data_IF_006077919289
#
_entry.id   IF_006077919289
#
_cell.length_a   1.000
_cell.length_b   1.000
_cell.length_c   1.000
_cell.angle_alpha   90.00
_cell.angle_beta   90.00
_cell.angle_gamma   90.00
#
_symmetry.space_group_name_H-M   'P 1'
#
loop_
_entity.id
_entity.type
_entity.pdbx_description
1 polymer ?
#
# COMPACT_ATOMS: atom_id res chain seq x y z
N UNK A 1 30.26 -20.24 -5.83
CA UNK A 1 30.92 -21.04 -4.62
C UNK A 1 31.78 -22.40 -5.62
N UNK A 2 33.06 -22.59 -5.42
CA UNK A 2 33.66 -24.11 -6.05
C UNK A 2 33.30 -25.16 -5.18
N UNK A 3 33.65 -26.17 -5.87
CA UNK A 3 33.27 -28.06 -5.60
C UNK A 3 34.37 -27.89 -4.37
N UNK A 4 35.44 -27.63 -4.21
CA UNK A 4 36.31 -27.64 -3.02
C UNK A 4 35.13 -26.92 -1.49
N UNK A 5 34.90 -25.66 -1.86
CA UNK A 5 34.35 -25.21 -0.94
C UNK A 5 33.01 -25.66 -0.64
N UNK A 6 32.13 -26.40 -1.42
CA UNK A 6 31.08 -26.92 -1.03
C UNK A 6 31.44 -27.79 -0.66
N UNK A 7 32.45 -29.15 -0.73
CA UNK A 7 32.99 -30.40 0.01
C UNK A 7 33.40 -30.23 1.26
N UNK A 8 34.27 -29.10 1.48
CA UNK A 8 34.39 -28.44 2.61
C UNK A 8 33.34 -28.22 4.02
N UNK A 9 32.43 -27.52 3.27
CA UNK A 9 31.01 -26.85 3.96
C UNK A 9 30.11 -28.52 4.36
N UNK A 10 30.24 -29.09 3.65
CA UNK A 10 29.58 -30.90 4.06
C UNK A 10 29.80 -31.37 4.83
N UNK A 11 31.12 -31.65 4.81
CA UNK A 11 31.67 -31.87 5.70
C UNK A 11 32.02 -31.46 7.58
N UNK A 12 31.89 -29.68 7.07
CA UNK A 12 31.57 -29.15 8.67
C UNK A 12 30.71 -29.31 9.13
N UNK A 13 29.58 -29.31 8.08
CA UNK A 13 27.93 -29.29 8.72
C UNK A 13 27.93 -30.97 9.19
N UNK A 14 28.45 -31.62 8.77
CA UNK A 14 28.11 -33.02 9.27
C UNK A 14 28.76 -33.45 9.91
N UNK A 15 29.92 -32.69 10.40
CA UNK A 15 30.57 -32.68 11.73
C UNK A 15 29.99 -31.99 12.87
N UNK A 16 29.18 -30.87 12.82
CA UNK A 16 28.70 -29.93 13.65
C UNK A 16 27.40 -30.32 14.25
N UNK A 17 26.61 -30.74 13.56
CA UNK A 17 25.26 -30.70 12.97
C UNK A 17 24.44 -32.30 12.06
N UNK A 18 25.20 -33.56 12.51
CA UNK A 18 24.96 -34.73 11.99
C UNK A 18 23.52 -35.01 11.75
N UNK A 19 22.55 -33.78 12.14
CA UNK A 19 21.42 -34.41 12.21
C UNK A 19 20.65 -33.80 10.58
N UNK A 20 21.28 -33.41 9.97
CA UNK A 20 21.25 -32.86 8.85
C UNK A 20 21.81 -33.73 7.59
N UNK A 21 21.15 -33.87 6.51
CA UNK A 21 21.72 -34.77 5.52
C UNK A 21 21.82 -34.39 4.20
N UNK A 22 22.81 -34.35 3.85
CA UNK A 22 22.66 -34.04 2.15
C UNK A 22 22.51 -35.04 1.17
N UNK A 23 21.64 -34.47 0.48
CA UNK A 23 21.24 -35.43 -0.18
C UNK A 23 21.13 -35.30 -1.85
N UNK A 24 22.14 -35.78 -2.97
CA UNK A 24 22.49 -35.35 -4.42
C UNK A 24 21.23 -36.12 -4.96
N UNK A 25 20.45 -35.02 -5.92
CA UNK A 25 19.27 -35.06 -6.65
C UNK A 25 19.49 -35.76 -7.67
N UNK A 26 18.30 -36.03 -8.78
CA UNK A 26 18.83 -36.98 -9.58
C UNK A 26 19.11 -35.76 -10.57
N UNK A 27 18.98 -34.37 -10.36
CA UNK A 27 19.76 -33.11 -11.52
C UNK A 27 21.15 -32.93 -10.99
N UNK A 28 21.42 -33.68 -10.45
CA UNK A 28 23.11 -33.72 -9.93
C UNK A 28 23.33 -32.28 -9.37
N UNK A 29 22.24 -31.89 -8.69
CA UNK A 29 22.43 -30.93 -7.96
C UNK A 29 22.24 -31.54 -6.32
N UNK A 30 23.11 -30.50 -4.95
CA UNK A 30 22.35 -31.01 -3.62
C UNK A 30 21.02 -30.98 -3.00
N UNK A 31 20.91 -31.27 -1.73
CA UNK A 31 20.24 -30.84 -1.41
C UNK A 31 20.67 -30.68 0.26
N UNK A 32 20.01 -30.05 1.41
CA UNK A 32 20.58 -30.47 2.43
C UNK A 32 19.62 -30.10 3.44
N UNK A 33 19.12 -31.10 4.08
CA UNK A 33 17.25 -31.46 5.22
C UNK A 33 18.05 -32.11 6.04
N UNK A 34 16.95 -31.23 7.11
CA UNK A 34 16.79 -32.39 8.58
C UNK A 34 15.14 -32.10 8.50
N UNK A 35 14.85 -32.58 9.74
CA UNK A 35 13.50 -33.05 9.89
C UNK A 35 12.42 -31.50 10.20
N UNK A 36 13.10 -30.23 10.14
CA UNK A 36 12.50 -29.26 9.82
C UNK A 36 12.62 -28.18 8.92
N UNK A 37 13.65 -28.72 8.34
CA UNK A 37 14.51 -27.38 7.20
C UNK A 37 14.72 -27.98 6.12
N UNK A 38 14.51 -27.60 4.41
CA UNK A 38 14.81 -27.62 3.67
C UNK A 38 15.79 -26.81 2.92
N UNK A 39 16.72 -26.86 2.27
CA UNK A 39 17.88 -25.85 1.03
C UNK A 39 18.36 -26.60 0.59
N UNK A 40 18.44 -25.67 -1.04
CA UNK A 40 18.71 -26.81 -2.28
C UNK A 40 20.18 -25.83 -2.53
N UNK A 41 21.00 -26.31 -3.23
CA UNK A 41 22.48 -26.00 -3.50
C UNK A 41 22.18 -26.29 -5.37
N UNK A 42 22.05 -25.09 -6.23
CA UNK A 42 22.14 -25.30 -7.56
C UNK A 42 23.52 -25.23 -8.34
N UNK A 43 23.59 -25.66 -8.91
CA UNK A 43 25.17 -25.83 -10.05
C UNK A 43 24.68 -24.33 -11.05
N UNK A 44 25.31 -23.36 -11.04
CA UNK A 44 25.29 -22.84 -12.61
C UNK A 44 26.17 -23.11 -13.40
N UNK A 45 25.42 -22.72 -14.84
CA UNK A 45 26.32 -23.48 -15.69
C UNK A 45 27.43 -22.91 -16.04
N UNK A 46 28.03 -21.93 -15.05
CA UNK A 46 29.41 -21.30 -15.03
C UNK A 46 30.46 -22.46 -13.95
N UNK A 47 29.91 -23.28 -13.41
CA UNK A 47 30.74 -23.34 -12.43
C UNK A 47 30.32 -23.64 -10.81
N UNK A 48 29.65 -22.49 -10.82
CA UNK A 48 29.05 -21.76 -9.22
C UNK A 48 28.44 -22.69 -8.42
N UNK A 49 28.44 -22.89 -7.08
CA UNK A 49 27.34 -23.55 -6.44
C UNK A 49 26.46 -22.14 -6.03
N UNK A 50 25.30 -22.05 -6.18
CA UNK A 50 24.29 -20.97 -5.60
C UNK A 50 23.60 -21.69 -4.50
N UNK A 51 23.61 -21.51 -3.46
CA UNK A 51 22.65 -21.79 -2.24
C UNK A 51 20.96 -21.01 -2.05
N UNK A 52 20.07 -21.89 -2.28
CA UNK A 52 18.95 -21.22 -2.10
C UNK A 52 18.34 -22.04 -1.22
N UNK A 53 18.30 -21.31 0.32
CA UNK A 53 17.59 -21.97 1.77
C UNK A 53 15.83 -22.01 1.56
N UNK A 54 14.85 -22.52 1.48
CA UNK A 54 13.42 -22.59 1.36
C UNK A 54 12.89 -22.85 2.87
N UNK A 55 12.26 -22.24 3.48
CA UNK A 55 12.12 -22.74 5.01
C UNK A 55 10.62 -22.78 5.08
N UNK A 56 9.90 -23.84 4.97
CA UNK A 56 9.00 -24.59 5.44
C UNK A 56 8.05 -24.07 6.63
N UNK A 57 7.36 -23.74 6.94
CA UNK A 57 6.24 -23.49 8.47
C UNK A 57 5.93 -24.64 8.43
N UNK A 58 5.95 -25.56 9.13
CA UNK A 58 5.34 -26.74 9.54
C UNK A 58 3.79 -26.61 10.07
N UNK A 59 2.99 -27.42 9.21
CA UNK A 59 1.73 -28.28 9.74
C UNK A 59 1.90 -29.25 8.66
N UNK A 60 2.04 -30.40 7.89
CA UNK A 60 1.50 -31.28 7.32
C UNK A 60 2.23 -32.60 7.59
N UNK A 61 1.35 -33.78 7.99
CA UNK A 61 2.57 -35.35 8.65
C UNK A 61 2.73 -35.78 7.02
N UNK A 62 4.24 -36.15 7.44
CA UNK A 62 5.15 -36.62 6.96
C UNK A 62 4.75 -38.41 7.21
N UNK A 63 3.49 -38.51 6.62
CA UNK A 63 3.29 -39.94 6.40
C UNK A 63 3.61 -40.44 4.79
N UNK A 64 4.60 -41.15 4.72
CA UNK A 64 4.79 -42.05 3.26
C UNK A 64 5.15 -40.97 2.10
N UNK A 65 6.69 -41.25 1.25
CA UNK A 65 6.67 -42.06 0.23
C UNK A 65 8.02 -42.61 0.25
N UNK A 66 8.11 -43.66 0.06
CA UNK A 66 9.20 -44.48 -1.07
C UNK A 66 9.24 -44.01 -2.32
N UNK A 67 10.61 -44.01 -2.84
CA UNK A 67 10.81 -43.61 -4.33
C UNK A 67 10.65 -44.94 -4.99
N UNK A 68 9.91 -45.42 -5.82
CA UNK A 68 9.93 -45.60 -7.04
C UNK A 68 9.29 -44.86 -8.44
N UNK A 69 10.16 -44.67 -9.52
CA UNK A 69 9.74 -44.91 -10.99
C UNK A 69 8.69 -44.92 -11.63
N UNK A 70 8.54 -43.96 -12.67
CA UNK A 70 7.79 -43.98 -13.72
C UNK A 70 6.44 -43.28 -14.55
N UNK A 71 6.36 -42.54 -14.50
CA UNK A 71 5.53 -41.71 -15.28
C UNK A 71 4.07 -41.29 -15.01
N UNK A 72 3.84 -39.68 -14.92
CA UNK A 72 2.08 -39.34 -15.54
C UNK A 72 1.87 -37.75 -14.79
N UNK A 73 2.21 -36.88 -15.39
CA UNK A 73 1.14 -35.54 -14.91
C UNK A 73 0.09 -35.46 -13.92
N UNK A 74 0.28 -34.35 -13.25
CA UNK A 74 -0.52 -33.29 -13.06
C UNK A 74 -0.45 -32.53 -11.56
N UNK A 75 -0.51 -31.37 -11.28
CA UNK A 75 -1.29 -30.22 -11.96
C UNK A 75 -0.80 -29.14 -10.84
N UNK A 76 -1.29 -27.81 -11.30
CA UNK A 76 -1.14 -27.01 -10.63
C UNK A 76 -1.43 -26.86 -9.35
N UNK A 77 -0.75 -26.24 -7.68
CA UNK A 77 -0.96 -25.97 -6.74
C UNK A 77 0.07 -24.31 -6.85
N UNK A 78 -0.96 -23.29 -6.03
CA UNK A 78 -0.82 -22.24 -6.25
C UNK A 78 1.02 -21.29 -5.48
N UNK A 79 0.92 -20.61 -6.00
CA UNK A 79 2.11 -19.85 -5.77
C UNK A 79 2.13 -19.08 -4.63
N UNK A 80 2.64 -19.50 -3.43
CA UNK A 80 2.73 -18.36 -2.54
C UNK A 80 3.99 -17.60 -2.80
N UNK A 81 4.21 -16.37 -2.56
CA UNK A 81 5.19 -15.50 -2.65
C UNK A 81 6.41 -15.65 -1.52
N UNK A 82 7.10 -16.63 -1.52
CA UNK A 82 8.32 -16.68 -1.10
C UNK A 82 9.45 -15.70 -0.87
N UNK A 83 9.69 -14.55 -0.58
CA UNK A 83 10.75 -13.98 0.15
C UNK A 83 11.92 -14.93 0.00
N UNK A 84 12.54 -14.62 -1.54
CA UNK A 84 13.94 -15.46 -1.71
C UNK A 84 14.73 -14.26 -0.81
N UNK A 85 15.72 -14.53 -0.51
CA UNK A 85 16.63 -14.06 0.25
C UNK A 85 18.09 -14.51 -0.39
N UNK A 86 18.90 -14.00 -1.55
CA UNK A 86 19.88 -14.45 -2.63
C UNK A 86 20.70 -14.23 -1.87
N UNK A 87 21.54 -14.57 -0.91
CA UNK A 87 22.90 -14.65 -0.46
C UNK A 87 24.13 -14.92 -1.44
N UNK A 88 24.57 -14.41 -2.18
CA UNK A 88 25.95 -14.60 -3.17
C UNK A 88 27.11 -14.63 -2.03
N UNK A 89 27.44 -16.14 -1.62
CA UNK A 89 28.51 -17.02 -0.69
C UNK A 89 29.87 -16.49 -1.88
N UNK A 90 30.65 -15.46 -1.77
CA UNK A 90 31.43 -15.75 -2.62
C UNK A 90 33.37 -15.81 -1.95
N UNK A 91 32.98 -15.96 -0.71
CA UNK A 91 34.67 -16.30 0.25
C UNK A 91 33.88 -16.70 1.03
N UNK A 92 34.84 -17.74 1.32
CA UNK A 92 35.27 -18.72 2.82
C UNK A 92 35.09 -17.54 4.51
N UNK A 93 34.82 -16.15 4.33
CA UNK A 93 34.91 -15.42 5.34
C UNK A 93 33.12 -15.28 5.45
N UNK A 94 32.57 -15.46 4.08
CA UNK A 94 30.82 -15.40 4.42
C UNK A 94 29.80 -16.77 5.24
N UNK A 95 30.77 -17.42 5.31
CA UNK A 95 30.35 -19.09 5.82
C UNK A 95 29.94 -19.11 7.27
N UNK A 96 30.70 -18.37 8.01
CA UNK A 96 30.45 -18.04 9.64
C UNK A 96 29.24 -17.50 9.63
N UNK A 97 28.96 -16.19 8.84
CA UNK A 97 27.98 -15.40 8.71
C UNK A 97 26.64 -16.22 8.72
N UNK A 98 26.97 -17.15 7.34
CA UNK A 98 25.92 -17.93 6.75
C UNK A 98 25.11 -18.90 7.81
N UNK A 99 26.08 -19.49 8.40
CA UNK A 99 26.14 -20.47 9.58
C UNK A 99 25.69 -19.81 10.92
N UNK A 100 25.54 -18.78 11.10
CA UNK A 100 25.52 -17.72 12.24
C UNK A 100 23.36 -17.52 12.04
N UNK A 101 23.22 -16.97 10.80
CA UNK A 101 21.70 -16.70 10.40
C UNK A 101 21.09 -18.05 10.41
N UNK A 102 21.39 -19.10 9.97
CA UNK A 102 20.99 -20.66 10.43
C UNK A 102 20.74 -20.52 11.62
N UNK A 103 21.42 -20.59 12.60
CA UNK A 103 21.33 -20.58 13.82
C UNK A 103 20.88 -20.06 14.48
N UNK A 104 20.39 -18.77 13.98
CA UNK A 104 19.61 -17.19 14.43
C UNK A 104 18.32 -17.54 14.47
N UNK A 105 17.85 -18.49 12.96
CA UNK A 105 16.51 -18.56 12.01
C UNK A 105 16.27 -20.00 13.00
N UNK A 106 17.28 -20.92 13.37
CA UNK A 106 16.83 -22.11 14.07
C UNK A 106 16.42 -21.77 15.38
N UNK A 107 17.43 -20.99 16.07
CA UNK A 107 17.05 -20.33 17.74
C UNK A 107 16.31 -19.54 17.66
N UNK A 108 15.41 -18.96 17.09
CA UNK A 108 14.06 -18.08 16.43
C UNK A 108 12.69 -19.62 17.08
N UNK A 109 12.80 -20.29 16.67
CA UNK A 109 11.55 -21.29 17.04
C UNK A 109 11.85 -21.82 17.77
N UNK A 110 12.82 -21.82 18.96
CA UNK A 110 12.89 -23.01 20.06
C UNK A 110 13.24 -22.53 21.60
N UNK A 111 12.33 -21.94 21.60
CA UNK A 111 12.12 -21.49 23.38
C UNK A 111 12.04 -23.26 24.44
N UNK A 112 13.55 -23.69 24.67
CA UNK A 112 13.39 -24.63 25.84
C UNK A 112 15.16 -24.46 26.59
N UNK A 113 15.70 -24.09 27.63
CA UNK A 113 16.67 -23.96 28.40
C UNK A 113 17.58 -25.33 27.81
N UNK A 114 18.18 -25.50 27.14
CA UNK A 114 19.98 -26.05 27.66
C UNK A 114 20.41 -26.55 26.67
N UNK A 115 21.78 -25.01 26.40
CA UNK A 115 23.04 -25.97 26.34
C UNK A 115 23.98 -24.21 25.86
N UNK A 116 24.90 -24.48 26.73
CA UNK A 116 26.09 -23.55 26.59
C UNK A 116 26.87 -24.01 25.80
N UNK A 117 27.33 -23.00 25.19
CA UNK A 117 28.34 -22.86 24.57
C UNK A 117 29.17 -21.14 24.37
N UNK A 118 30.08 -20.77 24.62
CA UNK A 118 30.83 -19.37 24.55
C UNK A 118 31.12 -19.49 23.25
N UNK A 119 31.08 -18.58 22.55
CA UNK A 119 31.02 -17.93 20.99
C UNK A 119 31.93 -16.57 21.39
N UNK A 120 33.31 -16.12 20.98
CA UNK A 120 33.35 -14.97 21.34
C UNK A 120 33.28 -14.88 19.51
N UNK A 121 32.28 -13.69 19.48
CA UNK A 121 32.19 -12.72 18.33
C UNK A 121 32.94 -11.74 18.27
N UNK A 122 33.75 -10.82 17.30
CA UNK A 122 34.07 -10.00 16.98
C UNK A 122 33.79 -9.19 16.13
N UNK A 123 32.65 -8.34 16.59
CA UNK A 123 31.75 -7.81 15.29
C UNK A 123 32.75 -6.56 15.31
N UNK A 124 32.07 -6.57 13.64
CA UNK A 124 32.86 -5.15 12.40
C UNK A 124 31.87 -4.07 12.85
N UNK A 125 32.67 -2.93 12.14
CA UNK A 125 31.85 -1.54 12.77
C UNK A 125 30.97 -1.56 11.20
N UNK A 126 31.01 -2.24 10.10
CA UNK A 126 29.85 -2.62 9.17
C UNK A 126 28.61 -2.94 9.42
N UNK A 127 28.85 -4.01 9.89
CA UNK A 127 27.82 -4.87 11.06
C UNK A 127 26.86 -3.80 11.96
N UNK A 128 27.56 -2.36 12.40
CA UNK A 128 26.52 -2.02 13.06
C UNK A 128 25.96 -0.96 12.25
N UNK A 129 25.91 -0.69 11.31
CA UNK A 129 25.39 0.09 10.45
C UNK A 129 24.25 -0.17 10.04
N UNK A 130 24.03 -1.74 9.55
CA UNK A 130 23.35 -2.93 9.26
C UNK A 130 22.36 -3.30 9.90
N UNK A 131 23.02 -3.45 11.43
CA UNK A 131 21.88 -3.93 12.32
C UNK A 131 21.14 -2.76 13.07
N UNK A 132 21.65 -1.34 12.89
CA UNK A 132 21.03 -0.37 13.18
C UNK A 132 19.93 0.16 12.13
N UNK A 133 19.98 -0.32 10.97
CA UNK A 133 19.19 -0.29 9.91
C UNK A 133 17.65 -1.01 9.95
N UNK A 134 18.85 -2.25 10.29
CA UNK A 134 17.52 -3.53 10.34
C UNK A 134 16.59 -2.99 11.74
N UNK A 135 17.11 -2.38 13.00
CA UNK A 135 16.77 -2.07 13.94
C UNK A 135 15.54 -0.96 14.17
N UNK A 136 15.91 -0.01 12.99
CA UNK A 136 14.75 0.75 12.58
C UNK A 136 13.97 0.62 11.77
N UNK A 137 13.80 -0.89 10.62
CA UNK A 137 12.68 -1.29 10.29
C UNK A 137 12.05 -2.20 11.33
N UNK A 138 11.95 -2.58 12.45
CA UNK A 138 11.62 -2.98 13.49
C UNK A 138 11.21 -2.44 14.75
N UNK A 139 10.04 -1.76 14.84
CA UNK A 139 10.01 -0.71 15.78
C UNK A 139 9.67 -1.29 17.32
N UNK A 140 10.04 -0.70 18.55
CA UNK A 140 9.64 -1.07 20.07
C UNK A 140 9.98 -2.22 20.71
N UNK A 141 9.21 -3.32 19.74
CA UNK A 141 9.37 -5.02 19.86
C UNK A 141 10.99 -5.25 20.05
N UNK A 142 11.36 -5.42 18.81
CA UNK A 142 12.84 -5.73 18.59
C UNK A 142 13.67 -5.04 19.58
N UNK A 143 13.37 -3.81 20.04
CA UNK A 143 14.54 -3.22 21.22
C UNK A 143 14.34 -3.48 22.42
N UNK A 144 13.27 -3.57 22.85
CA UNK A 144 13.43 -4.11 24.28
C UNK A 144 13.93 -5.58 24.45
N UNK A 145 13.58 -6.52 23.62
CA UNK A 145 13.91 -7.75 22.99
C UNK A 145 15.87 -7.87 22.85
N UNK A 146 16.04 -6.82 22.45
CA UNK A 146 18.31 -6.66 22.11
C UNK A 146 18.49 -5.80 23.64
N UNK A 147 18.10 -5.44 23.85
CA UNK A 147 18.44 -4.25 25.02
C UNK A 147 18.30 -6.05 27.08
N UNK A 148 17.20 -6.55 26.34
CA UNK A 148 17.28 -7.50 27.53
C UNK A 148 18.71 -8.65 27.08
N UNK A 149 18.46 -8.84 25.88
CA UNK A 149 19.60 -10.12 25.38
C UNK A 149 20.96 -9.78 25.83
N UNK A 150 20.96 -8.25 25.61
CA UNK A 150 22.63 -7.86 25.76
C UNK A 150 22.85 -7.62 27.55
N UNK A 151 21.60 -7.17 28.14
CA UNK A 151 22.06 -6.68 29.24
C UNK A 151 22.11 -8.38 30.59
N UNK A 152 21.24 -9.73 29.60
CA UNK A 152 21.68 -10.85 30.65
C UNK A 152 22.86 -11.78 29.75
N UNK A 153 23.82 -11.14 28.61
CA UNK A 153 24.38 -12.42 27.99
C UNK A 153 25.85 -11.93 28.46
N UNK A 154 25.87 -11.23 29.67
CA UNK A 154 27.14 -10.73 30.18
C UNK A 154 28.33 -10.58 28.61
N UNK A 155 27.91 -9.89 27.45
CA UNK A 155 29.08 -9.89 26.94
C UNK A 155 30.11 -9.07 26.77
N UNK A 156 31.20 -9.09 26.49
CA UNK A 156 32.50 -8.39 26.96
C UNK A 156 32.60 -6.74 26.41
N UNK A 157 33.50 -6.00 27.46
CA UNK A 157 33.65 -4.93 27.38
C UNK A 157 33.19 -3.84 26.64
N UNK A 158 33.94 -4.84 25.63
CA UNK A 158 33.69 -4.12 23.60
C UNK A 158 32.34 -3.27 23.36
N UNK A 159 31.22 -4.44 23.70
CA UNK A 159 29.70 -3.90 23.57
C UNK A 159 29.38 -3.16 24.62
N UNK A 160 29.85 -2.97 25.68
CA UNK A 160 29.54 -2.03 26.60
C UNK A 160 29.92 -0.68 26.23
N UNK A 161 31.03 -0.11 25.61
CA UNK A 161 31.58 0.90 24.85
C UNK A 161 31.22 1.45 23.42
N UNK A 162 30.49 0.42 22.72
CA UNK A 162 29.71 0.55 21.51
C UNK A 162 28.31 1.00 22.07
N UNK A 163 27.99 0.24 23.04
CA UNK A 163 26.32 0.63 23.50
C UNK A 163 25.94 2.23 23.08
N UNK A 164 26.91 3.24 23.64
CA UNK A 164 26.59 4.31 23.42
C UNK A 164 26.59 5.34 22.10
N UNK A 165 27.13 5.03 21.36
CA UNK A 165 27.52 4.86 19.75
C UNK A 165 26.18 4.62 19.24
N UNK A 166 25.74 3.23 19.76
CA UNK A 166 24.54 3.14 18.92
C UNK A 166 23.49 3.33 19.19
N UNK A 167 23.50 3.59 20.40
CA UNK A 167 22.06 4.60 20.96
C UNK A 167 22.28 6.00 20.65
N UNK A 168 23.03 6.54 20.07
CA UNK A 168 23.31 8.00 20.10
C UNK A 168 23.05 8.36 18.30
N UNK A 169 23.32 6.86 17.63
CA UNK A 169 22.86 7.34 16.71
C UNK A 169 21.20 6.62 15.70
N UNK A 170 20.93 5.83 16.78
CA UNK A 170 19.21 5.44 16.95
C UNK A 170 18.83 6.34 16.98
N UNK A 171 19.12 7.72 18.32
CA UNK A 171 18.49 8.42 18.54
C UNK A 171 19.30 9.85 17.55
N UNK A 172 19.87 9.70 16.88
CA UNK A 172 20.23 10.68 15.77
C UNK A 172 18.74 10.54 14.82
N UNK A 173 18.40 8.79 14.20
CA UNK A 173 17.42 8.48 13.34
C UNK A 173 16.56 8.96 13.77
N UNK A 174 15.93 8.46 14.82
CA UNK A 174 15.02 8.65 15.78
C UNK A 174 14.26 10.35 15.89
N UNK A 175 15.40 11.25 16.04
CA UNK A 175 14.94 12.63 15.60
C UNK A 175 14.95 12.97 14.40
N UNK A 176 15.75 12.52 13.63
CA UNK A 176 15.39 12.88 11.87
C UNK A 176 14.14 12.64 11.00
N UNK A 177 13.76 11.13 12.18
CA UNK A 177 12.52 11.26 11.77
C UNK A 177 11.17 11.42 12.29
N UNK A 178 11.65 11.93 13.76
CA UNK A 178 10.78 13.01 14.50
C UNK A 178 10.78 14.45 14.21
N UNK A 179 11.93 14.66 13.36
CA UNK A 179 11.85 15.67 13.07
C UNK A 179 11.16 16.26 11.65
N UNK A 180 11.03 15.36 10.76
CA UNK A 180 10.34 15.01 9.56
C UNK A 180 8.72 14.81 9.71
N UNK A 181 8.82 14.42 11.51
CA UNK A 181 7.35 14.46 11.96
C UNK A 181 6.72 15.53 12.02
N UNK A 182 7.84 16.61 13.07
CA UNK A 182 7.79 17.77 13.12
C UNK A 182 7.99 18.99 12.49
N UNK A 183 7.88 18.28 11.30
CA UNK A 183 8.10 19.48 10.06
C UNK A 183 6.17 20.34 9.71
N UNK A 184 5.95 20.97 9.89
CA UNK A 184 4.60 21.44 10.05
C UNK A 184 3.08 20.20 10.04
N UNK A 185 3.23 20.44 11.57
CA UNK A 185 1.88 19.92 11.93
C UNK A 185 0.85 20.72 10.80
N UNK A 186 0.41 19.68 9.97
CA UNK A 186 -0.73 20.30 8.78
C UNK A 186 -2.24 20.41 9.88
N UNK A 187 -2.38 21.71 9.73
CA UNK A 187 -3.40 22.54 10.76
C UNK A 187 -4.65 21.75 10.53
N UNK A 188 -5.46 21.10 11.47
CA UNK A 188 -6.70 20.63 11.18
C UNK A 188 -7.61 21.32 10.12
N UNK A 189 -7.52 22.83 10.28
CA UNK A 189 -7.97 24.08 9.61
C UNK A 189 -7.98 23.86 8.44
N UNK A 190 -6.97 23.18 7.67
CA UNK A 190 -6.49 23.41 6.55
C UNK A 190 -7.06 22.14 5.64
N UNK A 191 -7.09 20.75 6.56
CA UNK A 191 -7.96 20.02 6.16
C UNK A 191 -9.89 19.92 5.75
N UNK A 192 -10.36 21.09 6.74
CA UNK A 192 -11.76 21.85 6.71
C UNK A 192 -11.87 22.34 5.66
N UNK A 193 -10.76 22.92 4.66
CA UNK A 193 -11.08 23.47 3.66
C UNK A 193 -10.43 22.43 1.92
N UNK A 194 -10.27 21.51 2.43
CA UNK A 194 -10.18 20.59 1.09
C UNK A 194 -11.89 20.62 0.88
N UNK A 195 -11.46 20.15 -0.57
CA UNK A 195 -12.82 19.78 -1.61
C UNK A 195 -13.81 18.55 -0.30
N UNK A 196 -15.21 18.82 -0.23
CA UNK A 196 -16.53 18.43 -0.18
C UNK A 196 -16.31 16.47 0.70
N UNK A 197 -15.43 15.68 -0.37
CA UNK A 197 -15.43 14.24 -0.24
C UNK A 197 -14.16 14.02 0.65
N UNK A 198 -12.78 14.63 0.53
CA UNK A 198 -11.55 14.40 1.05
C UNK A 198 -12.03 15.28 2.76
N UNK A 199 -12.32 16.50 2.66
CA UNK A 199 -12.42 17.19 4.14
C UNK A 199 -13.74 16.22 4.76
N UNK A 200 -14.62 16.12 4.99
CA UNK A 200 -15.60 15.26 5.37
C UNK A 200 -15.36 13.92 5.86
N UNK A 201 -14.57 12.84 4.50
CA UNK A 201 -14.31 11.60 5.23
C UNK A 201 -13.03 11.71 6.13
N UNK A 202 -12.53 12.85 6.05
CA UNK A 202 -11.47 13.46 7.54
C UNK A 202 -12.12 13.57 8.61
N UNK A 203 -12.82 14.44 8.52
CA UNK A 203 -14.23 14.37 9.69
C UNK A 203 -14.82 13.28 10.33
N UNK A 204 -15.10 12.61 9.70
CA UNK A 204 -15.64 11.01 9.69
C UNK A 204 -14.42 10.56 10.94
N UNK A 205 -13.63 10.47 9.92
CA UNK A 205 -12.51 9.52 10.63
C UNK A 205 -11.95 10.31 12.12
N UNK A 206 -12.01 10.97 12.33
CA UNK A 206 -10.90 11.98 13.31
C UNK A 206 -12.11 12.45 14.30
N UNK A 207 -13.15 13.17 13.83
CA UNK A 207 -14.20 13.59 15.06
C UNK A 207 -15.79 12.57 15.28
N UNK A 208 -16.34 11.77 13.96
CA UNK A 208 -17.60 11.65 14.03
C UNK A 208 -18.47 10.44 15.18
N UNK A 209 -17.15 9.87 16.06
CA UNK A 209 -17.64 9.02 16.85
C UNK A 209 -16.33 8.48 17.41
N UNK A 210 -17.53 8.35 19.11
CA UNK A 210 -16.55 7.78 20.30
C UNK A 210 -16.02 6.45 20.27
N UNK A 211 -16.70 5.75 19.69
CA UNK A 211 -16.92 4.06 19.31
C UNK A 211 -15.63 3.93 18.41
N UNK A 212 -14.77 3.23 18.88
CA UNK A 212 -12.98 2.74 18.13
C UNK A 212 -13.91 1.90 17.42
N UNK A 213 -14.32 0.97 16.84
CA UNK A 213 -15.02 -0.04 15.56
C UNK A 213 -15.44 0.70 14.47
N UNK A 214 -16.28 1.56 14.93
CA UNK A 214 -16.93 2.44 14.00
C UNK A 214 -15.82 3.86 13.63
N UNK A 215 -14.78 4.17 13.89
CA UNK A 215 -13.60 5.27 14.27
C UNK A 215 -12.36 3.77 13.26
N UNK A 216 -12.38 3.32 13.34
CA UNK A 216 -11.62 2.12 12.37
C UNK A 216 -12.31 2.28 10.94
N UNK A 217 -13.53 1.71 11.01
CA UNK A 217 -14.20 2.02 9.66
C UNK A 217 -13.99 3.19 8.93
N UNK A 218 -14.59 4.27 9.45
CA UNK A 218 -14.23 5.73 9.45
C UNK A 218 -12.92 6.19 8.61
N UNK A 219 -11.85 5.67 9.78
CA UNK A 219 -10.49 5.33 8.71
C UNK A 219 -10.15 4.83 7.47
N UNK A 220 -10.93 3.48 7.37
CA UNK A 220 -10.73 2.57 6.03
C UNK A 220 -11.45 3.15 4.75
N UNK A 221 -12.97 3.89 5.39
CA UNK A 221 -13.94 4.63 4.49
C UNK A 221 -12.86 5.82 3.76
N UNK A 222 -12.05 6.54 4.59
CA UNK A 222 -11.45 7.82 4.36
C UNK A 222 -10.57 7.15 3.05
N UNK A 223 -9.32 6.07 3.32
CA UNK A 223 -8.92 5.62 2.25
C UNK A 223 -9.37 5.23 1.25
N UNK A 224 -10.92 4.46 0.77
CA UNK A 224 -11.45 3.99 -0.20
C UNK A 224 -11.95 5.27 -0.73
N UNK A 225 -12.31 6.98 -0.17
CA UNK A 225 -12.72 7.50 -0.64
C UNK A 225 -11.28 8.50 -1.41
N UNK A 226 -10.53 8.66 -0.81
CA UNK A 226 -9.24 9.21 -1.49
C UNK A 226 -8.90 8.36 -2.63
N UNK A 227 -8.64 7.44 -2.59
CA UNK A 227 -8.30 6.08 -3.71
C UNK A 227 -9.42 6.15 -4.54
N UNK A 228 -10.54 6.06 -4.53
CA UNK A 228 -11.69 6.48 -5.39
C UNK A 228 -11.30 8.02 -5.93
N UNK A 229 -11.34 8.83 -5.26
CA UNK A 229 -11.48 10.07 -5.74
C UNK A 229 -9.84 10.51 -7.05
N UNK A 230 -9.12 10.06 -6.53
CA UNK A 230 -7.83 10.38 -7.10
C UNK A 230 -7.82 8.99 -8.50
N UNK A 231 -8.99 8.60 -8.62
CA UNK A 231 -8.57 7.25 -9.63
C UNK A 231 -9.82 7.92 -10.40
N UNK A 232 -10.93 8.92 -9.65
CA UNK A 232 -12.17 9.46 -10.98
C UNK A 232 -11.51 10.75 -11.71
N UNK A 233 -10.17 11.60 -10.79
CA UNK A 233 -9.83 12.33 -11.53
C UNK A 233 -8.82 11.88 -12.53
N UNK A 234 -8.02 10.98 -12.41
CA UNK A 234 -6.81 10.86 -12.91
C UNK A 234 -7.68 10.09 -14.65
N UNK A 235 -8.61 9.44 -14.38
CA UNK A 235 -9.17 8.97 -15.70
C UNK A 235 -10.23 10.26 -16.43
N UNK A 236 -10.63 11.06 -15.10
CA UNK A 236 -11.22 11.96 -15.97
C UNK A 236 -10.17 12.85 -16.89
N UNK A 237 -9.33 13.31 -16.23
CA UNK A 237 -8.01 14.29 -17.36
C UNK A 237 -7.04 13.49 -17.79
N UNK A 238 -7.68 12.55 -18.47
CA UNK A 238 -7.05 11.33 -19.40
C UNK A 238 -7.37 11.60 -20.94
N UNK A 239 -7.19 11.88 -21.71
CA UNK A 239 -7.57 12.45 -22.99
C UNK A 239 -7.95 11.30 -23.96
N UNK A 240 -9.18 11.38 -24.36
CA UNK A 240 -9.90 10.43 -25.24
C UNK A 240 -8.89 9.41 -25.44
N UNK A 241 -8.24 9.71 -26.55
CA UNK A 241 -7.28 9.01 -27.23
C UNK A 241 -6.16 8.38 -26.40
N UNK A 242 -5.79 8.30 -24.85
CA UNK A 242 -5.05 7.53 -24.19
C UNK A 242 -6.30 6.62 -23.36
N UNK A 243 -7.24 6.73 -23.44
CA UNK A 243 -8.29 6.02 -22.64
C UNK A 243 -8.59 4.78 -23.76
N UNK A 244 -8.46 5.16 -25.10
CA UNK A 244 -8.74 4.10 -25.78
C UNK A 244 -7.48 3.36 -26.34
N UNK A 245 -6.11 4.12 -25.97
CA UNK A 245 -4.75 3.44 -25.80
C UNK A 245 -4.74 2.43 -25.37
N UNK A 246 -4.91 2.70 -23.88
CA UNK A 246 -4.90 1.59 -22.62
C UNK A 246 -6.02 1.34 -22.17
N UNK A 247 -6.63 1.00 -22.80
CA UNK A 247 -8.21 0.39 -22.51
C UNK A 247 -7.66 -0.40 -21.70
N UNK A 248 -6.74 -1.76 -21.85
CA UNK A 248 -6.99 -2.82 -21.55
C UNK A 248 -5.90 -2.98 -20.03
N UNK A 249 -5.28 -2.18 -20.19
CA UNK A 249 -4.50 -1.56 -19.05
C UNK A 249 -5.47 -0.71 -17.67
N UNK A 250 -6.51 0.31 -18.24
CA UNK A 250 -7.40 0.79 -17.11
C UNK A 250 -7.98 -0.36 -16.74
N UNK A 251 -8.69 -1.02 -17.59
CA UNK A 251 -10.41 -1.55 -17.30
C UNK A 251 -9.79 -3.72 -16.96
N UNK A 252 -8.56 -4.05 -17.44
CA UNK A 252 -7.74 -5.56 -16.74
C UNK A 252 -8.45 -5.83 -18.42
N UNK A 253 -8.09 -7.49 -18.51
CA UNK A 253 -8.97 -8.24 -19.41
C UNK A 253 -10.16 -8.95 -18.88
N UNK A 254 -10.41 -8.83 -17.54
CA UNK A 254 -11.69 -8.95 -16.96
C UNK A 254 -12.65 -8.10 -16.47
N UNK A 255 -13.31 -7.37 -17.18
CA UNK A 255 -14.01 -6.57 -17.27
C UNK A 255 -15.44 -6.96 -16.35
N UNK A 256 -15.51 -7.57 -15.67
CA UNK A 256 -16.64 -8.47 -15.15
C UNK A 256 -16.17 -7.93 -13.62
N UNK A 257 -14.96 -7.50 -13.22
CA UNK A 257 -14.29 -7.48 -12.01
C UNK A 257 -14.95 -6.00 -11.82
N UNK A 258 -15.90 -5.03 -12.65
CA UNK A 258 -15.79 -3.47 -12.32
C UNK A 258 -17.12 -3.39 -12.44
N UNK A 259 -18.11 -4.82 -12.24
CA UNK A 259 -19.25 -4.84 -12.17
C UNK A 259 -19.77 -4.22 -10.80
N UNK A 260 -18.41 -4.55 -9.58
CA UNK A 260 -18.93 -4.09 -8.60
C UNK A 260 -17.70 -3.64 -8.01
N UNK A 261 -17.49 -1.53 -7.52
CA UNK A 261 -16.04 -1.58 -7.74
C UNK A 261 -15.63 -1.41 -5.53
N UNK A 262 -14.56 -2.15 -5.47
CA UNK A 262 -14.24 -2.28 -3.90
C UNK A 262 -13.12 -1.50 -3.72
N UNK A 263 -12.93 -1.27 -2.30
CA UNK A 263 -12.07 -0.44 -1.56
C UNK A 263 -10.62 -1.18 -3.20
N UNK A 264 -10.26 -2.63 -2.90
CA UNK A 264 -9.22 -2.88 -3.72
C UNK A 264 -9.15 -2.45 -5.09
N UNK A 265 -10.17 -2.87 -5.69
CA UNK A 265 -10.05 -2.43 -6.88
C UNK A 265 -10.03 -0.66 -7.52
N UNK A 266 -10.50 -0.21 -6.66
CA UNK A 266 -10.26 1.93 -6.75
C UNK A 266 -8.57 1.56 -6.73
N UNK A 267 -8.31 1.46 -5.39
CA UNK A 267 -6.61 1.15 -5.10
C UNK A 267 -5.84 0.88 -6.75
N UNK A 268 -6.49 0.19 -6.80
CA UNK A 268 -5.67 -1.06 -8.51
C UNK A 268 -6.26 -0.35 -9.58
N UNK A 269 -7.34 0.39 -9.78
CA UNK A 269 -7.38 1.07 -11.16
C UNK A 269 -6.47 2.54 -10.58
N UNK A 270 -6.50 2.71 -9.46
CA UNK A 270 -5.74 4.02 -9.02
C UNK A 270 -4.31 4.11 -9.49
N UNK A 271 -3.30 2.60 -8.94
CA UNK A 271 -2.15 2.61 -9.53
C UNK A 271 -1.95 2.13 -11.15
N UNK A 272 -3.23 1.69 -11.94
CA UNK A 272 -2.87 1.76 -13.12
C UNK A 272 -2.32 2.90 -13.53
N UNK A 273 -3.75 3.64 -13.76
CA UNK A 273 -3.89 5.65 -13.94
C UNK A 273 -2.27 5.77 -13.30
N UNK A 274 -1.89 5.74 -12.13
CA UNK A 274 -0.60 6.66 -12.09
C UNK A 274 0.53 5.71 -13.06
N UNK A 275 0.48 5.10 -13.71
CA UNK A 275 1.59 3.92 -14.24
C UNK A 275 1.21 4.67 -15.59
N UNK A 276 0.38 4.64 -15.93
CA UNK A 276 -0.42 5.63 -17.60
C UNK A 276 0.38 6.74 -17.73
N UNK A 277 -0.21 7.49 -16.44
CA UNK A 277 0.48 8.88 -16.46
C UNK A 277 1.84 8.78 -16.49
N UNK A 278 2.08 8.36 -16.01
CA UNK A 278 4.24 7.96 -15.91
C UNK A 278 4.44 7.79 -17.30
N UNK A 279 3.80 6.71 -17.71
CA UNK A 279 4.61 6.37 -19.20
C UNK A 279 4.63 7.62 -20.19
N UNK A 280 2.87 7.89 -20.39
CA UNK A 280 2.17 9.18 -20.92
C UNK A 280 3.80 10.31 -21.19
N UNK A 281 3.77 10.68 -19.74
CA UNK A 281 5.02 11.78 -19.71
C UNK A 281 5.96 11.39 -19.62
N UNK A 282 6.72 10.32 -19.69
CA UNK A 282 8.36 9.68 -20.05
C UNK A 282 7.95 9.63 -22.08
N UNK A 283 7.04 9.53 -22.15
CA UNK A 283 7.29 9.44 -23.71
C UNK A 283 7.06 10.85 -24.18
N UNK A 284 6.14 12.00 -23.88
CA UNK A 284 5.69 13.17 -23.93
C UNK A 284 5.87 14.12 -22.90
N UNK A 285 7.10 14.63 -22.13
CA UNK A 285 7.26 15.23 -21.07
C UNK A 285 6.38 16.44 -20.98
N UNK A 286 5.75 16.92 -22.20
CA UNK A 286 5.00 17.98 -22.03
C UNK A 286 3.41 17.85 -21.86
N UNK A 287 2.97 16.24 -21.96
CA UNK A 287 1.51 16.09 -21.18
C UNK A 287 0.82 16.39 -19.71
N UNK A 288 1.86 16.28 -19.31
CA UNK A 288 1.42 16.64 -17.78
C UNK A 288 0.99 18.64 -17.70
N UNK A 289 2.34 18.92 -18.15
CA UNK A 289 1.78 20.96 -17.85
C UNK A 289 1.29 20.66 -18.98
N UNK A 290 0.40 20.24 -20.41
CA UNK A 290 -1.10 20.60 -20.69
C UNK A 290 -2.28 20.49 -20.11
N UNK A 291 -1.94 19.59 -19.07
CA UNK A 291 -3.65 19.06 -18.15
C UNK A 291 -3.80 20.48 -17.55
N UNK A 292 -5.19 20.32 -17.12
CA UNK A 292 -5.49 21.59 -16.54
C UNK A 292 -4.82 21.48 -14.98
N UNK A 293 -4.60 22.56 -14.36
CA UNK A 293 -3.96 22.60 -12.45
C UNK A 293 -2.21 22.38 -12.55
N UNK A 294 -1.96 21.90 -14.13
CA UNK A 294 -0.65 21.85 -14.46
C UNK A 294 0.43 20.74 -13.67
N UNK A 295 0.99 20.49 -14.08
CA UNK A 295 2.22 19.57 -13.98
C UNK A 295 2.50 18.92 -12.22
N UNK A 296 2.75 19.82 -10.62
CA UNK A 296 2.88 20.24 -9.76
C UNK A 296 1.45 19.06 -9.40
N UNK A 297 0.00 19.57 -9.82
CA UNK A 297 -1.11 18.78 -9.47
C UNK A 297 -0.59 17.47 -9.24
N UNK A 298 -0.76 16.87 -10.84
CA UNK A 298 -0.15 15.59 -11.09
C UNK A 298 1.07 14.90 -10.59
N UNK A 299 1.91 15.36 -10.73
CA UNK A 299 2.79 14.53 -10.24
C UNK A 299 2.60 14.58 -8.16
N UNK A 300 2.04 15.33 -8.02
CA UNK A 300 1.87 14.67 -6.61
C UNK A 300 0.63 13.50 -6.35
N UNK A 301 -0.14 13.57 -7.37
CA UNK A 301 -1.50 12.86 -7.45
C UNK A 301 -0.97 11.47 -8.13
N UNK A 302 0.02 11.17 -8.93
CA UNK A 302 0.92 10.01 -9.11
C UNK A 302 1.68 9.58 -8.46
N UNK A 303 2.07 10.68 -6.75
CA UNK A 303 3.37 10.14 -6.26
C UNK A 303 3.40 8.68 -5.72
N UNK A 304 4.40 7.68 -5.62
CA UNK A 304 5.08 6.53 -5.29
C UNK A 304 4.34 6.50 -3.88
N UNK A 305 4.43 7.18 -3.33
CA UNK A 305 4.24 7.57 -1.55
C UNK A 305 2.96 7.31 -0.87
N UNK A 306 2.33 7.95 -1.93
CA UNK A 306 0.78 8.40 -1.54
C UNK A 306 0.35 6.69 -1.86
N UNK A 307 0.89 6.19 -3.32
CA UNK A 307 0.08 5.05 -3.50
C UNK A 307 0.87 3.92 -2.44
N UNK A 308 1.84 4.00 -1.99
CA UNK A 308 2.02 3.16 -0.89
C UNK A 308 1.40 2.54 -0.30
N UNK A 309 1.28 3.70 0.48
CA UNK A 309 0.51 3.73 1.97
C UNK A 309 -1.04 3.35 1.34
N UNK A 310 -1.61 3.68 0.27
CA UNK A 310 -2.97 3.28 -0.05
C UNK A 310 -2.67 1.51 -0.09
N UNK A 311 -1.89 1.29 -0.62
CA UNK A 311 -1.74 -0.20 -0.71
C UNK A 311 -1.92 -1.31 0.25
N UNK A 312 -1.09 -0.75 1.09
CA UNK A 312 -1.21 -1.27 2.48
C UNK A 312 -3.07 -1.70 3.25
N UNK A 313 -3.46 -1.02 2.69
CA UNK A 313 -5.21 -0.73 3.41
C UNK A 313 -5.60 -1.91 3.01
N UNK A 314 -6.36 -2.22 2.33
CA UNK A 314 -7.08 -3.59 2.12
C UNK A 314 -7.03 -4.78 2.77
N UNK A 315 -5.58 -4.69 2.88
CA UNK A 315 -5.06 -6.10 3.87
C UNK A 315 -5.22 -5.95 5.56
N UNK A 316 -5.20 -4.76 5.75
CA UNK A 316 -5.39 -4.21 7.00
C UNK A 316 -7.29 -4.47 7.17
N UNK A 317 -7.82 -3.41 6.25
CA UNK A 317 -9.23 -3.67 6.08
C UNK A 317 -10.10 -5.33 6.20
N UNK A 318 -9.08 -6.00 5.66
CA UNK A 318 -9.53 -7.62 5.55
C UNK A 318 -9.51 -8.24 6.76
N UNK A 319 -8.09 -7.98 7.45
CA UNK A 319 -8.03 -8.64 8.93
C UNK A 319 -9.23 -8.41 9.76
N UNK A 320 -9.62 -7.22 9.84
CA UNK A 320 -10.73 -6.97 10.71
C UNK A 320 -12.02 -7.16 10.39
N UNK A 321 -12.80 -7.47 9.11
CA UNK A 321 -13.56 -7.97 8.22
C UNK A 321 -13.53 -9.57 8.86
N UNK A 322 -12.44 -10.28 8.99
CA UNK A 322 -12.36 -11.37 9.59
C UNK A 322 -12.92 -11.60 11.07
N UNK A 323 -12.39 -10.86 11.60
CA UNK A 323 -12.11 -11.04 13.12
C UNK A 323 -13.41 -10.93 13.75
N UNK A 324 -14.57 -10.64 13.05
CA UNK A 324 -15.62 -10.30 14.13
C UNK A 324 -15.89 -9.10 14.56
N UNK A 325 -16.73 -9.31 15.36
CA UNK A 325 -17.15 -7.45 16.24
C UNK A 325 -15.90 -8.24 17.85
N UNK A 326 -15.28 -9.25 17.50
CA UNK A 326 -14.78 -9.86 19.01
C UNK A 326 -13.48 -9.32 18.88
N UNK A 327 -13.08 -8.34 18.32
CA UNK A 327 -11.97 -8.14 18.58
C UNK A 327 -11.20 -6.57 19.85
N UNK A 328 -10.41 -6.79 20.58
CA UNK A 328 -9.98 -6.32 21.59
C UNK A 328 -9.54 -5.20 21.52
N UNK A 329 -10.19 -4.19 22.05
CA UNK A 329 -9.94 -2.43 22.18
C UNK A 329 -8.46 -2.03 22.35
N UNK A 330 -7.43 -3.06 23.21
CA UNK A 330 -6.38 -2.51 23.10
C UNK A 330 -6.17 -2.81 21.16
N UNK A 331 -5.98 -3.72 20.62
CA UNK A 331 -5.76 -3.98 19.05
C UNK A 331 -6.73 -2.68 18.36
N UNK A 332 -7.84 -2.49 18.77
CA UNK A 332 -8.46 -1.44 17.80
C UNK A 332 -7.74 -0.20 17.66
N UNK A 333 -7.29 0.49 19.57
CA UNK A 333 -6.59 1.36 19.63
C UNK A 333 -5.10 1.61 18.91
N UNK A 334 -4.48 0.39 18.52
CA UNK A 334 -3.66 0.41 18.26
C UNK A 334 -3.72 0.96 16.78
N UNK A 335 -4.32 -0.20 15.77
CA UNK A 335 -4.63 0.07 14.37
C UNK A 335 -5.29 1.43 14.32
N UNK A 336 -5.86 2.21 14.93
CA UNK A 336 -6.73 3.43 15.01
C UNK A 336 -5.60 4.72 14.84
N UNK A 337 -4.62 4.05 15.55
CA UNK A 337 -3.23 5.14 16.11
C UNK A 337 -2.26 4.96 14.41
N UNK A 338 -2.28 3.44 14.29
CA UNK A 338 -1.87 3.66 13.12
C UNK A 338 -2.18 4.21 11.77
N UNK A 339 -3.30 4.12 11.77
CA UNK A 339 -4.11 4.66 10.07
C UNK A 339 -4.09 6.22 10.53
N UNK A 340 -4.43 6.28 11.72
CA UNK A 340 -3.93 8.18 11.91
C UNK A 340 -2.85 8.76 11.51
N UNK A 341 -2.31 8.17 11.60
CA UNK A 341 -0.31 8.41 11.40
C UNK A 341 -0.45 8.58 9.87
N UNK A 342 -1.24 7.40 8.89
CA UNK A 342 -1.03 7.02 7.68
C UNK A 342 -1.89 7.94 6.80
N UNK A 343 -3.14 8.54 7.97
CA UNK A 343 -3.84 9.52 7.20
C UNK A 343 -3.46 10.91 7.17
N UNK A 344 -2.76 11.65 8.33
CA UNK A 344 -1.84 12.79 8.33
C UNK A 344 -1.18 12.21 7.19
N UNK A 345 0.07 11.16 6.70
CA UNK A 345 0.72 11.61 5.84
C UNK A 345 -0.13 11.11 4.40
N UNK A 346 -0.74 11.33 4.07
CA UNK A 346 -1.67 11.20 2.77
C UNK A 346 -2.06 12.47 2.82
N UNK A 347 -2.75 12.97 3.70
CA UNK A 347 -3.68 14.25 3.90
C UNK A 347 -2.04 15.10 3.27
N UNK A 348 -1.10 15.54 3.59
CA UNK A 348 0.26 16.29 3.49
C UNK A 348 0.64 16.75 1.94
N UNK A 349 0.03 15.06 1.59
CA UNK A 349 0.14 15.12 -0.19
C UNK A 349 -0.84 15.51 -0.78
N UNK A 350 -2.04 15.74 -0.27
CA UNK A 350 -3.63 16.07 -0.99
C UNK A 350 -3.56 17.62 -1.06
N UNK A 351 -2.60 18.38 -0.19
CA UNK A 351 -2.58 19.78 -0.06
C UNK A 351 -2.72 20.08 -1.30
N UNK A 352 -2.31 19.99 -2.72
CA UNK A 352 -2.68 20.19 -4.17
C UNK A 352 -4.22 20.13 -4.20
N UNK A 353 -5.31 19.99 -3.54
CA UNK A 353 -6.43 20.81 -3.61
C UNK A 353 -7.04 21.56 -2.75
N UNK A 354 -6.26 22.01 -2.26
CA UNK A 354 -6.31 23.72 -1.64
C UNK A 354 -7.09 24.45 -2.43
N UNK A 355 -6.51 25.03 -3.41
CA UNK A 355 -6.89 25.94 -4.07
C UNK A 355 -7.92 25.84 -5.16
N UNK A 356 -8.44 24.55 -4.94
CA UNK A 356 -9.29 23.97 -6.28
C UNK A 356 -10.88 23.69 -5.59
N UNK A 357 -11.68 23.66 -6.11
CA UNK A 357 -13.58 24.22 -5.87
C UNK A 357 -13.27 23.06 -6.38
N UNK A 358 -14.94 22.09 -5.76
CA UNK A 358 -15.39 21.04 -6.35
C UNK A 358 -16.75 21.65 -6.52
N UNK A 359 -17.36 21.89 -7.54
CA UNK A 359 -18.68 22.43 -7.94
C UNK A 359 -19.45 21.84 -9.26
N UNK A 360 -20.74 22.12 -8.70
CA UNK A 360 -21.75 21.19 -9.86
C UNK A 360 -22.49 22.88 -10.60
N UNK A 361 -22.69 22.84 -11.50
CA UNK A 361 -23.29 23.71 -12.40
C UNK A 361 -24.91 23.72 -12.50
N UNK A 362 -25.96 24.81 -11.76
CA UNK A 362 -27.15 24.91 -11.64
C UNK A 362 -27.91 25.49 -13.04
N UNK A 363 -27.06 26.49 -13.00
CA UNK A 363 -27.80 27.07 -14.52
C UNK A 363 -26.69 28.20 -14.56
N UNK A 364 -26.66 28.94 -16.10
CA UNK A 364 -25.86 29.48 -17.11
C UNK A 364 -26.66 30.65 -17.90
N UNK A 365 -26.11 31.36 -17.87
CA UNK A 365 -26.80 32.81 -18.73
C UNK A 365 -25.29 33.44 -19.52
N UNK A 366 -25.46 33.42 -21.17
CA UNK A 366 -24.47 33.91 -21.37
C UNK A 366 -24.56 35.30 -21.43
N UNK A 367 -24.02 36.38 -21.26
CA UNK A 367 -24.09 37.90 -21.37
C UNK A 367 -22.57 38.36 -22.21
N UNK A 368 -22.48 39.42 -23.02
CA UNK A 368 -21.38 39.84 -23.70
C UNK A 368 -20.84 38.94 -23.62
N UNK A 369 -20.56 37.69 -24.04
CA UNK A 369 -19.49 36.31 -24.93
C UNK A 369 -19.11 35.61 -23.38
N UNK A 370 -19.42 36.39 -21.86
CA UNK A 370 -19.11 35.64 -20.71
C UNK A 370 -20.12 35.06 -20.40
N UNK A 371 -20.00 33.59 -20.01
CA UNK A 371 -21.05 33.26 -19.22
C UNK A 371 -21.07 32.96 -17.92
N UNK A 372 -22.36 33.82 -17.25
CA UNK A 372 -22.67 33.99 -15.69
C UNK A 372 -23.09 32.12 -15.25
N UNK A 373 -22.50 31.49 -14.55
CA UNK A 373 -22.79 30.47 -13.96
C UNK A 373 -23.27 30.27 -12.78
N UNK A 374 -24.63 30.07 -12.17
CA UNK A 374 -25.02 29.61 -10.49
C UNK A 374 -24.38 28.31 -10.32
N UNK A 375 -23.59 28.07 -9.51
CA UNK A 375 -22.96 26.88 -8.95
C UNK A 375 -23.59 26.46 -7.80
N UNK A 376 -22.89 25.15 -7.03
CA UNK A 376 -22.94 24.53 -5.87
C UNK A 376 -21.69 23.94 -5.49
N UNK A 377 -21.27 24.79 -4.62
CA UNK A 377 -20.60 24.87 -3.92
C UNK A 377 -19.55 23.65 -3.21
N UNK A 378 -19.10 22.75 -3.20
CA UNK A 378 -19.04 21.74 -2.66
C UNK A 378 -17.16 21.45 -2.01
N UNK A 379 -17.25 22.56 -1.50
CA UNK A 379 -15.79 22.64 -0.74
C UNK A 379 -16.42 22.79 0.99
N UNK A 380 -15.16 22.45 1.99
CA UNK A 380 -15.38 22.10 3.41
C UNK A 380 -16.60 21.30 4.21
N UNK A 381 -16.64 20.57 4.98
CA UNK A 381 -17.54 20.29 6.28
C UNK A 381 -18.79 20.94 6.46
N UNK A 382 -19.09 21.68 6.21
CA UNK A 382 -20.57 22.34 6.76
C UNK A 382 -21.09 22.77 5.68
N UNK A 383 -20.72 22.52 4.34
CA UNK A 383 -21.41 22.95 3.14
C UNK A 383 -22.92 21.94 2.90
N UNK A 384 -23.58 21.77 3.59
CA UNK A 384 -24.84 20.89 3.55
C UNK A 384 -25.74 21.33 4.19
N UNK A 385 -26.70 22.24 3.98
CA UNK A 385 -26.87 22.35 1.85
C UNK A 385 -26.26 23.30 1.57
N UNK A 386 -25.81 22.74 -0.10
CA UNK A 386 -24.25 23.11 -0.72
C UNK A 386 -24.34 24.58 -0.49
N UNK A 387 -23.92 25.62 -0.58
CA UNK A 387 -24.02 26.73 -0.86
C UNK A 387 -24.07 26.90 -1.97
N UNK A 388 -24.49 28.51 -2.80
CA UNK A 388 -24.83 28.63 -3.94
C UNK A 388 -23.56 29.99 -4.49
N UNK A 389 -23.30 29.55 -5.51
CA UNK A 389 -22.13 30.80 -5.84
C UNK A 389 -22.21 31.39 -7.16
N UNK A 390 -22.15 32.67 -7.60
CA UNK A 390 -21.43 32.84 -8.87
C UNK A 390 -20.52 33.12 -9.40
N UNK A 391 -19.95 32.66 -10.58
CA UNK A 391 -18.68 32.68 -11.10
C UNK A 391 -19.23 33.14 -12.91
N UNK A 392 -17.91 33.70 -13.64
CA UNK A 392 -17.69 34.20 -14.67
C UNK A 392 -16.56 33.31 -15.60
N UNK A 393 -17.23 32.72 -16.48
CA UNK A 393 -16.39 31.65 -17.50
C UNK A 393 -16.58 32.35 -18.86
N UNK A 394 -15.46 31.91 -19.18
CA UNK A 394 -15.27 31.93 -20.84
C UNK A 394 -15.40 30.75 -21.52
N UNK A 395 -15.95 29.84 -20.75
CA UNK A 395 -16.58 28.66 -21.69
C UNK A 395 -17.39 28.46 -21.05
N UNK A 396 -18.50 27.57 -21.47
CA UNK A 396 -20.16 26.75 -20.83
C UNK A 396 -19.31 25.42 -20.13
N UNK A 397 -20.14 25.57 -19.07
CA UNK A 397 -20.07 23.71 -18.01
C UNK A 397 -20.90 23.16 -18.56
N UNK A 398 -20.82 21.68 -19.00
CA UNK A 398 -22.75 20.84 -19.11
C UNK A 398 -22.85 20.89 -18.13
N UNK A 399 -24.45 21.42 -18.29
CA UNK A 399 -25.07 20.41 -16.99
C UNK A 399 -24.97 19.78 -16.85
N UNK A 400 -25.23 18.89 -15.66
CA UNK A 400 -25.42 17.38 -14.53
C UNK A 400 -24.05 16.82 -14.19
N UNK A 401 -22.99 17.92 -14.38
CA UNK A 401 -21.54 17.50 -14.39
C UNK A 401 -20.87 18.06 -13.10
N UNK A 402 -20.41 17.47 -12.34
CA UNK A 402 -19.40 17.76 -11.46
C UNK A 402 -18.05 18.31 -12.40
N UNK A 403 -16.93 19.31 -11.70
CA UNK A 403 -16.19 20.06 -11.63
C UNK A 403 -15.47 20.20 -10.92
N UNK A 404 -14.16 20.10 -11.15
CA UNK A 404 -12.83 20.79 -10.63
C UNK A 404 -12.51 21.99 -11.11
N UNK A 405 -12.52 22.70 -10.32
CA UNK A 405 -12.53 24.26 -10.91
C UNK A 405 -11.26 24.91 -10.02
N UNK A 406 -10.42 25.56 -10.70
CA UNK A 406 -9.15 26.70 -9.70
C UNK A 406 -9.83 27.89 -10.36
N UNK A 407 -10.19 29.18 -9.50
CA UNK A 407 -10.89 30.18 -9.50
C UNK A 407 -9.99 31.47 -9.84
N UNK A 408 -8.33 31.16 -9.54
CA UNK A 408 -7.33 32.14 -9.95
C UNK A 408 -7.10 32.13 -11.51
N UNK A 409 -7.20 31.36 -12.13
CA UNK A 409 -6.83 30.42 -13.40
C UNK A 409 -7.96 30.04 -14.37
N UNK A 410 -9.20 29.90 -13.54
CA UNK A 410 -10.34 29.89 -14.51
C UNK A 410 -10.13 28.24 -14.89
N UNK A 411 -9.21 27.60 -14.68
CA UNK A 411 -8.93 26.24 -15.23
C UNK A 411 -10.15 25.34 -14.72
N UNK A 412 -10.45 24.14 -15.36
CA UNK A 412 -11.63 23.00 -14.92
C UNK A 412 -11.51 21.87 -15.58
N UNK A 413 -11.75 20.98 -14.44
CA UNK A 413 -11.71 19.70 -15.07
C UNK A 413 -13.05 18.83 -14.88
N UNK A 414 -13.72 18.74 -15.73
CA UNK A 414 -15.24 18.05 -15.98
C UNK A 414 -14.51 16.79 -15.32
N UNK A 415 -15.51 16.13 -14.29
CA UNK A 415 -15.32 14.81 -13.97
C UNK A 415 -16.33 13.74 -14.63
N UNK A 416 -16.06 12.03 -14.43
CA UNK A 416 -17.28 11.55 -15.74
C UNK A 416 -18.45 11.34 -14.65
N UNK A 417 -20.24 11.78 -15.68
CA UNK A 417 -20.81 11.93 -14.27
C UNK A 417 -21.09 10.34 -14.24
N UNK A 418 -20.88 9.63 -15.34
CA UNK A 418 -21.18 8.38 -14.67
C UNK A 418 -20.42 7.57 -13.59
N UNK A 419 -19.21 8.03 -12.88
CA UNK A 419 -18.85 7.25 -11.84
C UNK A 419 -19.01 8.34 -10.41
N UNK A 420 -19.41 9.82 -10.80
CA UNK A 420 -19.58 10.57 -9.79
C UNK A 420 -20.76 11.93 -10.33
N UNK A 421 -21.70 12.00 -9.71
CA UNK A 421 -22.49 13.49 -9.62
C UNK A 421 -22.65 13.50 -8.31
N UNK A 422 -23.69 14.63 -8.60
CA UNK A 422 -24.68 15.71 -7.61
C UNK A 422 -26.01 15.20 -8.13
N UNK A 423 -26.92 14.31 -7.28
CA UNK A 423 -28.51 14.09 -7.14
C UNK A 423 -28.75 14.58 -6.05
N UNK A 424 -30.13 15.12 -6.27
CA UNK A 424 -31.08 15.47 -5.50
C UNK A 424 -31.96 14.69 -5.43
N UNK A 425 -32.04 13.88 -3.79
CA UNK A 425 -32.56 12.95 -3.43
C UNK A 425 -34.08 13.25 -3.94
N UNK A 426 -35.06 12.23 -4.21
CA UNK A 426 -36.38 12.27 -4.16
C UNK A 426 -36.86 12.49 -3.07
N UNK A 427 -36.46 11.47 -2.40
CA UNK A 427 -36.92 11.27 -0.47
C UNK A 427 -37.27 12.42 0.21
N UNK A 428 -36.34 13.13 0.76
CA UNK A 428 -35.71 14.20 1.14
C UNK A 428 -35.46 15.45 0.75
N UNK A 429 -35.29 15.93 -0.37
CA UNK A 429 -34.80 16.66 -0.83
C UNK A 429 -33.80 16.98 -1.06
N UNK A 430 -32.98 16.44 -0.25
CA UNK A 430 -31.39 16.76 -0.31
C UNK A 430 -30.55 16.72 -1.47
N UNK A 431 -29.59 17.53 -1.73
CA UNK A 431 -28.49 17.28 -2.11
C UNK A 431 -27.45 16.53 -1.98
N UNK A 432 -27.14 15.09 -2.61
CA UNK A 432 -25.85 14.31 -1.98
C UNK A 432 -25.24 13.89 -3.37
N UNK A 433 -23.77 13.70 -3.08
CA UNK A 433 -22.60 12.92 -3.80
C UNK A 433 -22.86 12.04 -3.45
N UNK A 434 -22.99 11.51 -5.01
CA UNK A 434 -23.19 9.96 -5.20
C UNK A 434 -21.87 9.68 -6.16
N UNK A 435 -21.47 7.98 -5.47
CA UNK A 435 -20.06 7.38 -6.60
C UNK A 435 -20.99 6.45 -6.80
N UNK A 436 -20.41 6.17 -7.65
CA UNK A 436 -20.69 4.34 -8.71
C UNK A 436 -19.93 3.09 -7.68
N UNK A 437 -21.22 2.56 -7.33
CA UNK A 437 -20.82 1.18 -6.67
C UNK A 437 -20.79 -0.36 -7.39
N UNK A 438 -21.92 -0.31 -8.30
CA UNK A 438 -22.31 -1.39 -9.03
C UNK A 438 -23.13 -1.59 -9.77
N UNK A 439 -22.90 -2.62 -10.99
CA UNK A 439 -23.93 -2.75 -12.18
C UNK A 439 -24.66 -3.87 -11.49
N UNK A 440 -26.14 -3.81 -11.78
CA UNK A 440 -27.33 -5.03 -11.79
C UNK A 440 -27.75 -4.77 -13.24
N UNK A 441 -27.22 -5.81 -14.02
CA UNK A 441 -27.16 -6.23 -15.62
C UNK A 441 -27.49 -4.32 -16.29
N UNK A 442 -28.75 -3.67 -16.57
CA UNK A 442 -28.43 -2.55 -17.40
C UNK A 442 -28.72 -1.23 -16.54
N UNK A 443 -28.34 -1.64 -15.50
CA UNK A 443 -28.63 -0.70 -13.93
C UNK A 443 -27.57 -0.39 -13.43
N UNK A 444 -26.68 0.92 -13.36
CA UNK A 444 -25.99 1.55 -12.29
C UNK A 444 -26.35 1.70 -11.27
N UNK A 445 -25.64 1.19 -10.35
CA UNK A 445 -26.05 1.52 -8.19
C UNK A 445 -25.20 2.02 -8.10
N UNK A 446 -25.91 3.76 -7.51
CA UNK A 446 -24.77 4.68 -6.81
C UNK A 446 -25.16 4.84 -5.30
N UNK A 447 -24.16 5.12 -4.81
CA UNK A 447 -23.74 5.30 -2.97
C UNK A 447 -23.93 6.50 -2.66
N UNK A 448 -24.81 7.43 -1.88
CA UNK A 448 -24.88 8.31 -1.52
C UNK A 448 -23.43 8.71 -0.57
N UNK A 449 -22.78 9.68 -1.13
CA UNK A 449 -21.39 9.87 0.36
C UNK A 449 -21.76 9.98 1.85
N UNK A 450 -22.93 10.21 1.84
CA UNK A 450 -23.74 11.17 3.53
C UNK A 450 -23.84 10.07 4.18
N UNK A 451 -24.08 8.73 4.19
CA UNK A 451 -23.95 7.28 4.57
C UNK A 451 -25.70 7.31 4.87
N UNK A 452 -25.95 8.04 4.23
CA UNK A 452 -27.85 7.86 4.15
C UNK A 452 -28.40 6.67 3.00
N UNK A 453 -28.70 5.85 3.66
CA UNK A 453 -29.35 4.96 2.84
C UNK A 453 -30.19 4.99 1.88
N UNK A 454 -29.73 5.84 0.84
CA UNK A 454 -30.57 6.18 -0.15
C UNK A 454 -29.43 6.16 -1.41
N UNK A 455 -30.05 4.96 -2.47
CA UNK A 455 -29.06 4.51 -3.89
C UNK A 455 -29.72 5.18 -4.59
N UNK A 456 -29.04 5.38 -5.52
CA UNK A 456 -29.46 6.20 -6.62
C UNK A 456 -29.14 5.01 -7.82
N UNK A 457 -30.66 4.98 -8.83
CA UNK A 457 -30.26 4.23 -9.95
C UNK A 457 -30.69 4.23 -11.13
N UNK A 458 -29.93 4.23 -12.06
CA UNK A 458 -29.95 4.47 -13.28
C UNK A 458 -29.38 3.75 -14.38
N UNK A 459 -29.91 3.60 -15.60
CA UNK A 459 -29.28 2.53 -17.02
C UNK A 459 -27.89 3.36 -17.39
N UNK A 460 -26.80 2.11 -17.09
CA UNK A 460 -25.98 1.88 -17.96
C UNK A 460 -25.61 2.78 -19.03
N UNK A 461 -24.84 4.24 -18.93
CA UNK A 461 -24.45 4.98 -20.13
C UNK A 461 -22.81 5.19 -20.27
N UNK A 462 -22.96 5.69 -21.52
CA UNK A 462 -21.45 6.33 -21.52
C UNK A 462 -19.92 5.54 -21.20
N UNK A 463 -19.09 5.39 -20.29
CA UNK A 463 -17.74 4.80 -19.78
C UNK A 463 -18.67 3.35 -19.52
N UNK A 464 -19.50 3.14 -18.88
CA UNK A 464 -19.90 1.99 -18.18
C UNK A 464 -20.85 1.33 -19.22
N UNK A 465 -20.91 1.69 -20.11
CA UNK A 465 -20.74 0.95 -21.31
C UNK A 465 -20.28 -0.65 -21.85
N UNK A 466 -18.59 0.22 -21.19
CA UNK A 466 -17.18 -1.11 -21.39
C UNK A 466 -17.68 -2.10 -20.76
N UNK A 467 -18.35 -1.87 -19.72
CA UNK A 467 -18.60 -3.42 -18.79
C UNK A 467 -19.56 -4.38 -18.79
N UNK A 468 -20.84 -3.94 -19.94
CA UNK A 468 -21.81 -4.67 -20.49
C UNK A 468 -21.21 -5.67 -21.68
#
# INVERSE_FOLDING_TARGET
>A
MSEKVFNKLKEKIELSHPEWVFNQRGDGNWSLSNRKVFAYFDYEKNGNVVCRPRIYPNNLSLREFTCWKDSVKVGKIGAWKDEVIDIPLTSESLLDDYLAILEITAYRKKVSPAIKAKVEINVPDSAIDYYANVASNAFSSSFNYLKSWVETKNIPEIVSAKLPLINEKITEIVRKEEKIIKSENFSSEEIKNLIYPLSYSYYLATESTSDLYSKLNAYFKLFEIVSTFNSLLLLSALPQVYIREYETEIWTRDKNRYSRLSMGLWIDLYRRLSNIYKEINRKDPSFLPHLPFGDAFYHALIDKNLLAILEQIPEKRNRFAHSGSNVPDGILKKEVEILKVLSEKVFERLIVYKPLWLVYPISMKKKKGVYETSIKYLNSLVSTPFPEKRIQLSEAMESESLYLFKADSQECLRLFPEFINLFECGDCGHWSLYIFDKMDRKIAEYYSFHNIHHIHKTEINGLLNMFV
#
